data_IF_914048070953
#
_entry.id   IF_914048070953
#
_cell.length_a   1.000
_cell.length_b   1.000
_cell.length_c   1.000
_cell.angle_alpha   90.00
_cell.angle_beta   90.00
_cell.angle_gamma   90.00
#
_symmetry.space_group_name_H-M   'P 1'
#
loop_
_entity.id
_entity.type
_entity.pdbx_description
1 polymer ?
#
# COMPACT_ATOMS: atom_id res chain seq x y z
N UNK A 1 1.85 -5.45 -18.43
CA UNK A 1 1.20 -5.00 -17.08
C UNK A 1 1.20 -6.44 -16.01
N UNK A 2 1.80 -5.86 -14.65
CA UNK A 2 2.05 -7.00 -13.73
C UNK A 2 1.07 -6.19 -12.33
N UNK A 3 -0.14 -6.89 -12.10
CA UNK A 3 -0.81 -7.09 -10.95
C UNK A 3 -0.81 -7.92 -10.00
N UNK A 4 -0.55 -7.53 -8.66
CA UNK A 4 -1.21 -8.64 -7.49
C UNK A 4 -2.45 -7.94 -6.59
N UNK A 5 -3.10 -8.80 -5.73
CA UNK A 5 -4.35 -8.78 -4.98
C UNK A 5 -3.64 -9.62 -3.93
N UNK A 6 -3.69 -9.08 -2.48
CA UNK A 6 -3.38 -9.55 -1.50
C UNK A 6 -4.53 -9.29 -0.10
N UNK A 7 -5.82 -10.15 -0.57
CA UNK A 7 -7.39 -10.11 0.04
C UNK A 7 -7.32 -11.27 0.62
N UNK A 8 -7.64 -11.14 2.13
CA UNK A 8 -8.22 -12.03 3.25
C UNK A 8 -6.90 -13.37 3.39
N UNK A 9 -5.32 -13.10 3.17
CA UNK A 9 -4.39 -14.32 3.35
C UNK A 9 -4.18 -13.87 5.04
N UNK A 10 -3.98 -14.22 6.15
CA UNK A 10 -3.15 -13.99 6.96
C UNK A 10 -2.12 -13.50 7.52
N UNK A 11 -1.63 -12.53 5.98
CA UNK A 11 0.07 -11.86 5.94
C UNK A 11 -0.05 -10.71 5.85
N UNK A 12 -0.81 -10.09 6.90
CA UNK A 12 -0.06 -8.17 7.24
C UNK A 12 1.36 -8.08 6.75
N UNK A 13 2.18 -9.71 6.55
CA UNK A 13 3.80 -9.10 5.98
C UNK A 13 3.97 -9.21 4.69
N UNK A 14 4.33 -8.21 3.84
CA UNK A 14 4.49 -8.02 2.39
C UNK A 14 6.11 -8.12 2.29
N UNK A 15 6.66 -8.53 2.94
CA UNK A 15 8.56 -9.12 2.75
C UNK A 15 8.52 -9.47 1.39
N UNK A 16 7.40 -10.44 1.18
CA UNK A 16 7.86 -11.28 -0.16
C UNK A 16 7.67 -10.60 -1.51
N UNK A 17 6.98 -9.17 -1.35
CA UNK A 17 6.74 -8.52 -2.64
C UNK A 17 8.35 -7.80 -2.86
N UNK A 18 9.25 -7.80 -1.71
CA UNK A 18 10.38 -6.74 -1.81
C UNK A 18 11.24 -6.84 -2.95
N UNK A 19 11.02 -7.91 -3.73
CA UNK A 19 12.16 -8.22 -4.58
C UNK A 19 10.96 -8.23 -6.31
N UNK A 20 10.36 -7.79 -6.82
CA UNK A 20 9.17 -7.72 -7.56
C UNK A 20 9.46 -6.52 -8.31
N UNK A 21 10.26 -5.92 -8.50
CA UNK A 21 10.65 -4.80 -8.36
C UNK A 21 10.07 -4.17 -10.40
N UNK A 22 9.46 -5.22 -10.76
CA UNK A 22 8.45 -4.50 -12.11
C UNK A 22 7.20 -4.46 -11.77
N UNK A 23 6.35 -5.03 -10.33
CA UNK A 23 4.92 -4.77 -10.02
C UNK A 23 5.37 -3.56 -10.01
N UNK A 24 3.95 -2.94 -11.54
CA UNK A 24 2.85 -1.63 -11.45
C UNK A 24 2.07 -1.42 -10.71
N UNK A 25 0.90 -2.60 -10.27
CA UNK A 25 -0.26 -2.71 -9.43
C UNK A 25 -1.02 -3.39 -8.37
N UNK A 26 -0.53 -2.70 -7.61
CA UNK A 26 -0.91 -3.85 -6.00
C UNK A 26 -2.32 -3.68 -5.21
N UNK A 27 -2.77 -4.35 -4.53
CA UNK A 27 -3.99 -4.04 -3.96
C UNK A 27 -3.64 -4.72 -2.59
N UNK A 28 -4.38 -4.70 -1.58
CA UNK A 28 -4.60 -4.87 -0.20
C UNK A 28 -5.66 -5.01 0.41
N UNK A 29 -6.28 -6.04 1.18
CA UNK A 29 -7.59 -5.54 1.81
C UNK A 29 -7.46 -6.61 3.03
N UNK A 30 -7.24 -6.00 4.39
CA UNK A 30 -7.69 -6.95 5.73
C UNK A 30 -7.99 -5.70 6.91
N UNK A 31 -8.90 -6.02 7.24
CA UNK A 31 -8.90 -5.31 8.96
C UNK A 31 -8.58 -5.93 9.75
N UNK A 32 -7.85 -7.31 9.95
CA UNK A 32 -7.99 -8.13 11.30
C UNK A 32 -5.99 -7.67 11.42
N UNK A 33 -5.26 -6.92 10.44
CA UNK A 33 -4.12 -6.99 10.52
C UNK A 33 -3.01 -5.91 10.40
N UNK A 34 -2.45 -5.21 10.74
CA UNK A 34 -1.51 -4.34 10.61
C UNK A 34 -0.35 -4.27 9.00
N UNK A 35 -0.26 -4.18 8.03
CA UNK A 35 0.36 -3.81 7.01
C UNK A 35 1.67 -3.24 7.04
N UNK A 36 2.44 -3.69 7.19
CA UNK A 36 3.63 -2.94 6.96
C UNK A 36 4.30 -2.65 5.98
N UNK A 37 4.40 -1.47 5.48
CA UNK A 37 4.60 -1.16 4.05
C UNK A 37 6.05 -1.08 3.27
N UNK A 38 6.74 -0.91 4.51
CA UNK A 38 8.03 -1.17 4.33
C UNK A 38 8.59 -1.95 3.22
N UNK A 39 8.37 -3.04 2.45
CA UNK A 39 8.88 -3.85 1.94
C UNK A 39 8.46 -3.17 0.15
N UNK A 40 7.35 -2.25 0.49
CA UNK A 40 6.94 -1.49 -1.11
C UNK A 40 7.79 -0.35 -1.27
N UNK A 41 8.89 0.31 -0.59
CA UNK A 41 9.93 1.17 -0.70
C UNK A 41 10.95 0.31 -2.17
N UNK A 42 11.44 -0.78 -2.44
CA UNK A 42 12.10 -1.27 -2.92
C UNK A 42 11.41 -1.03 -4.60
N UNK A 43 9.62 -1.07 -4.62
CA UNK A 43 9.41 -1.06 -5.92
C UNK A 43 9.13 -0.06 -6.63
N UNK A 44 9.94 -0.10 -7.30
CA UNK A 44 10.60 1.92 -7.90
C UNK A 44 9.32 1.76 -9.09
N UNK A 45 8.59 0.42 -9.44
CA UNK A 45 7.56 0.47 -10.96
C UNK A 45 6.10 0.63 -10.40
N UNK A 46 5.91 0.40 -9.34
CA UNK A 46 4.65 0.83 -8.65
C UNK A 46 4.28 2.25 -8.89
N UNK A 47 2.74 2.17 -9.66
CA UNK A 47 2.43 3.15 -10.01
C UNK A 47 0.82 3.19 -9.43
N UNK A 48 0.29 2.28 -9.27
CA UNK A 48 -1.14 2.21 -8.29
C UNK A 48 -1.23 1.21 -7.20
N UNK A 49 -1.38 1.89 -6.29
CA UNK A 49 -1.52 1.03 -4.82
C UNK A 49 -3.26 1.27 -4.20
N UNK A 50 -3.59 -0.15 -4.27
CA UNK A 50 -5.19 0.17 -3.84
C UNK A 50 -5.16 -0.66 -2.33
N UNK A 51 -5.79 0.24 -1.70
CA UNK A 51 -6.31 -0.01 0.02
C UNK A 51 -7.53 0.03 0.56
N UNK A 52 -8.57 -1.08 -0.33
CA UNK A 52 -9.65 -1.94 0.01
C UNK A 52 -9.74 -1.57 1.60
N UNK A 53 -9.14 -2.37 2.35
CA UNK A 53 -9.70 -2.75 3.78
C UNK A 53 -8.17 -2.65 4.64
N UNK A 54 -7.90 -1.70 5.75
CA UNK A 54 -6.55 -1.89 6.62
C UNK A 54 -7.18 -1.77 7.99
N UNK A 55 -6.42 -2.80 8.95
CA UNK A 55 -6.55 -2.37 9.88
C UNK A 55 -6.07 -0.49 10.42
N UNK A 56 -7.06 0.09 11.47
CA UNK A 56 -6.87 1.00 12.20
C UNK A 56 -5.30 2.00 11.92
N UNK A 57 -4.89 2.91 11.57
CA UNK A 57 -3.80 3.52 11.84
C UNK A 57 -2.62 3.46 10.52
N UNK A 58 -3.29 2.92 9.50
CA UNK A 58 -2.30 2.71 8.09
C UNK A 58 -1.14 3.62 7.93
N UNK A 59 0.41 3.39 8.64
CA UNK A 59 0.98 4.28 8.02
C UNK A 59 1.60 4.57 6.49
N UNK A 60 2.17 6.01 6.15
CA UNK A 60 1.93 5.06 4.82
C UNK A 60 3.42 6.29 4.20
N UNK A 61 4.33 6.39 5.43
CA UNK A 61 5.79 6.74 5.67
C UNK A 61 6.35 5.88 5.00
N UNK A 62 6.79 4.60 5.10
CA UNK A 62 7.39 4.06 3.97
C UNK A 62 7.19 4.30 2.09
N UNK A 63 6.32 4.85 1.87
CA UNK A 63 6.48 5.45 0.62
C UNK A 63 6.89 6.55 -0.01
N UNK A 64 7.62 7.06 1.32
CA UNK A 64 8.36 8.36 0.67
C UNK A 64 9.25 8.47 -0.24
N UNK A 65 9.62 9.53 -1.06
CA UNK A 65 10.01 9.32 -2.16
C UNK A 65 9.29 8.53 -4.12
N UNK A 66 8.41 7.29 -3.24
CA UNK A 66 7.79 7.47 -4.81
C UNK A 66 6.46 8.11 -5.29
N UNK A 67 7.08 7.71 -6.74
CA UNK A 67 5.23 8.97 -7.44
C UNK A 67 4.55 7.63 -7.74
N UNK A 68 3.64 7.82 -7.20
CA UNK A 68 2.16 6.43 -7.56
C UNK A 68 0.98 7.30 -6.77
N UNK A 69 -0.03 6.63 -6.87
CA UNK A 69 -1.56 7.13 -6.76
C UNK A 69 -1.79 5.94 -6.15
N UNK A 70 -2.52 6.28 -4.99
CA UNK A 70 -3.09 5.52 -4.26
C UNK A 70 -4.15 5.59 -3.96
N UNK A 71 -4.91 4.48 -3.92
CA UNK A 71 -6.47 4.33 -4.08
C UNK A 71 -6.71 4.07 -2.44
N UNK A 72 -7.88 4.75 -1.88
CA UNK A 72 -8.03 4.18 -0.56
C UNK A 72 -9.19 4.50 -0.10
N UNK A 73 -10.48 3.61 0.00
CA UNK A 73 -11.14 3.03 0.91
C UNK A 73 -12.00 4.38 1.55
N UNK A 74 -12.84 4.38 1.78
CA UNK A 74 -13.61 5.49 2.78
C UNK A 74 -13.28 5.70 4.06
N UNK A 75 -13.71 3.93 4.49
CA UNK A 75 -13.40 3.70 5.62
C UNK A 75 -12.22 2.89 6.06
N UNK A 76 -11.31 3.75 5.61
CA UNK A 76 -9.66 2.82 5.77
C UNK A 76 -9.21 4.21 6.82
N UNK A 77 -8.87 4.42 8.06
CA UNK A 77 -8.05 4.94 8.98
C UNK A 77 -6.56 4.65 8.55
N UNK A 78 -5.81 6.25 7.81
CA UNK A 78 -4.65 6.34 7.84
C UNK A 78 -4.16 6.71 10.05
N UNK A 79 -2.70 6.47 9.52
CA UNK A 79 -2.44 6.78 10.60
C UNK A 79 -1.95 8.61 10.86
N UNK A 80 -1.92 9.02 11.91
CA UNK A 80 -1.54 10.81 12.18
C UNK A 80 -0.49 11.01 11.47
N UNK A 81 -0.08 10.31 10.46
CA UNK A 81 1.47 10.90 10.07
C UNK A 81 1.28 11.68 8.44
N UNK A 82 2.43 12.29 8.68
CA UNK A 82 2.50 13.45 6.93
C UNK A 82 2.64 12.43 5.73
N UNK A 83 1.42 12.36 4.92
CA UNK A 83 1.27 11.66 3.46
C UNK A 83 2.76 12.18 2.67
N UNK A 84 3.22 11.32 2.23
CA UNK A 84 4.81 11.64 1.87
C UNK A 84 4.61 12.36 0.36
N UNK A 85 5.22 12.76 0.53
CA UNK A 85 5.51 13.67 -0.83
C UNK A 85 5.76 12.69 -2.34
N UNK A 86 4.97 13.31 -3.36
CA UNK A 86 4.99 12.82 -4.66
C UNK A 86 3.80 11.42 -4.77
N UNK A 87 3.09 11.39 -3.42
CA UNK A 87 2.06 10.64 -3.62
C UNK A 87 0.95 11.56 -3.51
N UNK A 88 0.04 10.49 -4.59
CA UNK A 88 -1.46 11.02 -4.67
C UNK A 88 -2.41 10.34 -4.33
N UNK A 89 -3.59 10.54 -3.28
CA UNK A 89 -4.28 9.82 -2.71
C UNK A 89 -5.54 10.26 -3.24
N UNK A 90 -6.55 9.20 -3.55
CA UNK A 90 -7.87 9.34 -3.99
C UNK A 90 -8.15 8.42 -3.05
N UNK A 91 -10.04 8.80 -2.62
CA UNK A 91 -10.66 8.45 -1.96
C UNK A 91 -11.71 7.95 -2.86
N UNK A 92 -12.45 6.76 -2.75
CA UNK A 92 -13.28 6.04 -3.40
C UNK A 92 -14.60 5.47 -2.11
#
# INVERSE_FOLDING_TARGET
MSALSIDGASAGDLSPLAGLTRLQWLSIGNEEHQFDLTPLAGLTQLKTFWIAESAPGLDLTPLHGKRMTVHVSRKVKLADAVIPTGIRILRF
#
